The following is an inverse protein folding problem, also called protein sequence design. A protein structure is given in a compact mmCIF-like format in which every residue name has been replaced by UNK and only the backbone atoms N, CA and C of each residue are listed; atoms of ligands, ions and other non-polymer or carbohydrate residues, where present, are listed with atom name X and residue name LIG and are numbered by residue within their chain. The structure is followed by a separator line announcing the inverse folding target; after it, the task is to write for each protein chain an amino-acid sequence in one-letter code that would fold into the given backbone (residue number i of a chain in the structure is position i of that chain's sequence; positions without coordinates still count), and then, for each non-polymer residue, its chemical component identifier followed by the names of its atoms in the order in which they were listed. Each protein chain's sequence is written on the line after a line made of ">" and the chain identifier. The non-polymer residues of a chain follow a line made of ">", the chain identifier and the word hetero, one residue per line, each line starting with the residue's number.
data_IF_847403105069
#
_entry.id   IF_847403105069
#
_cell.length_a   1.000
_cell.length_b   1.000
_cell.length_c   1.000
_cell.angle_alpha   90.00
_cell.angle_beta   90.00
_cell.angle_gamma   90.00
#
_symmetry.space_group_name_H-M   'P 1'
#
loop_
_entity.id
_entity.type
_entity.pdbx_description
1 polymer ?
#
# COMPACT_ATOMS: atom_id res chain seq x y z
N UNK A 1 11.57 -14.42 9.05
CA UNK A 1 11.31 -13.19 8.82
C UNK A 1 9.88 -12.76 9.49
N UNK A 2 9.34 -11.78 9.50
CA UNK A 2 8.35 -11.23 10.36
C UNK A 2 7.61 -10.31 9.24
N UNK A 3 6.56 -10.76 8.62
CA UNK A 3 5.73 -10.39 7.91
C UNK A 3 5.00 -9.24 8.87
N UNK A 4 4.88 -7.88 8.36
CA UNK A 4 3.87 -7.24 8.97
C UNK A 4 3.13 -6.46 7.74
N UNK A 5 1.74 -6.08 8.31
CA UNK A 5 0.91 -5.62 7.33
C UNK A 5 0.95 -3.56 7.08
N UNK A 6 1.03 -2.91 6.26
CA UNK A 6 1.02 -1.46 6.37
C UNK A 6 0.07 -0.68 5.17
N UNK A 7 -0.63 -0.03 6.24
CA UNK A 7 -1.68 1.23 5.46
C UNK A 7 -1.13 2.18 5.06
N UNK A 8 -0.55 2.58 3.74
CA UNK A 8 -0.22 3.14 3.43
C UNK A 8 -0.97 4.46 2.62
N UNK A 9 -1.33 5.73 3.30
CA UNK A 9 -2.64 6.69 2.69
C UNK A 9 -1.45 7.81 1.68
N UNK A 10 -2.13 8.46 1.07
CA UNK A 10 -1.21 9.85 0.10
C UNK A 10 -2.15 9.99 -0.92
N UNK A 11 -1.18 10.52 -1.43
CA UNK A 11 -2.13 11.39 -3.18
C UNK A 11 -1.11 10.95 -4.15
N UNK A 12 -1.10 11.12 -5.60
CA UNK A 12 -0.53 11.43 -6.31
C UNK A 12 -0.99 12.62 -7.38
N UNK A 13 -0.36 13.02 -7.58
CA UNK A 13 -0.26 14.19 -8.93
C UNK A 13 -0.53 13.52 -10.47
N UNK A 14 -0.81 13.56 -11.31
CA UNK A 14 -1.45 13.12 -12.74
C UNK A 14 -2.59 14.40 -13.23
N UNK A 15 -2.18 14.45 -14.60
CA UNK A 15 -3.00 15.40 -15.98
C UNK A 15 -3.53 16.88 -15.01
N UNK A 16 -2.69 17.09 -13.86
CA UNK A 16 -2.67 18.47 -13.32
C UNK A 16 -3.56 18.50 -11.67
N UNK A 17 -4.40 17.31 -11.71
CA UNK A 17 -4.80 16.58 -10.65
C UNK A 17 -4.78 15.71 -9.39
N UNK A 18 -4.66 15.74 -8.37
CA UNK A 18 -4.30 15.00 -7.64
C UNK A 18 -5.55 14.56 -6.93
N UNK A 19 -4.89 12.78 -7.17
CA UNK A 19 -5.68 11.58 -6.88
C UNK A 19 -5.49 11.01 -5.32
N UNK A 20 -6.46 11.05 -4.60
CA UNK A 20 -5.91 10.04 -3.22
C UNK A 20 -5.49 8.64 -3.36
N UNK A 21 -5.17 8.21 -2.90
CA UNK A 21 -4.79 6.76 -2.74
C UNK A 21 -4.67 5.93 -0.79
N UNK A 22 -5.50 4.85 -1.16
CA UNK A 22 -4.63 3.63 0.09
C UNK A 22 -4.88 2.44 -0.42
N UNK A 23 -3.38 2.28 -0.13
CA UNK A 23 -3.19 0.74 0.01
C UNK A 23 -2.41 -0.12 1.20
N UNK A 24 -3.02 -1.24 0.75
CA UNK A 24 -2.29 -1.99 2.29
C UNK A 24 -1.52 -2.95 1.41
N UNK A 25 -0.71 -3.75 2.28
CA UNK A 25 0.35 -4.24 1.74
C UNK A 25 1.45 -4.75 2.81
N UNK A 26 1.58 -6.60 2.85
CA UNK A 26 2.71 -6.97 3.95
C UNK A 26 4.52 -6.59 3.41
N UNK A 27 5.07 -6.05 4.37
CA UNK A 27 6.34 -5.70 3.89
C UNK A 27 6.90 -6.07 5.45
N UNK A 28 8.43 -6.43 5.36
CA UNK A 28 9.08 -6.74 6.60
C UNK A 28 8.98 -5.73 7.56
N UNK A 29 9.20 -4.42 6.67
CA UNK A 29 9.98 -3.07 7.17
C UNK A 29 9.15 -1.50 6.44
N UNK A 30 8.86 -0.53 6.92
CA UNK A 30 8.44 0.72 6.75
C UNK A 30 8.56 0.74 5.35
N UNK A 31 10.09 1.16 5.23
CA UNK A 31 11.16 1.24 3.91
C UNK A 31 10.60 0.17 2.50
N UNK A 32 10.59 -1.08 2.83
CA UNK A 32 10.21 -1.89 1.94
C UNK A 32 8.33 -1.51 1.77
N UNK A 33 7.97 -1.42 2.47
CA UNK A 33 6.25 -0.77 2.16
C UNK A 33 6.08 0.35 1.38
N UNK A 34 7.17 1.30 1.36
CA UNK A 34 7.09 2.80 0.93
C UNK A 34 7.66 2.39 -0.78
N UNK A 35 8.82 1.53 -0.76
CA UNK A 35 9.41 0.96 -2.14
C UNK A 35 7.96 0.77 -2.71
N UNK A 36 7.72 -0.19 -2.36
CA UNK A 36 6.39 -1.29 -2.82
C UNK A 36 5.25 -0.45 -3.71
N UNK A 37 4.85 0.64 -2.84
CA UNK A 37 4.25 1.96 -3.19
C UNK A 37 4.13 3.05 -4.59
N UNK A 38 5.76 2.92 -4.20
CA UNK A 38 6.25 3.88 -5.43
C UNK A 38 6.65 3.33 -6.84
N UNK A 39 7.30 1.83 -6.60
CA UNK A 39 7.26 0.99 -7.73
C UNK A 39 6.05 0.76 -8.20
N UNK A 40 4.53 0.53 -7.98
CA UNK A 40 3.62 -0.10 -8.20
C UNK A 40 2.53 1.38 -8.81
N UNK A 41 2.87 2.45 -8.16
CA UNK A 41 2.15 3.71 -8.86
C UNK A 41 3.27 4.06 -9.85
N UNK A 42 4.44 3.81 -10.02
CA UNK A 42 5.35 3.87 -11.10
C UNK A 42 4.93 3.32 -12.59
N UNK A 43 5.03 1.90 -12.61
CA UNK A 43 4.89 0.91 -13.23
C UNK A 43 3.16 1.30 -13.89
N UNK A 44 2.32 0.87 -13.28
CA UNK A 44 1.08 0.54 -13.23
C UNK A 44 0.42 1.95 -13.26
N UNK A 45 0.12 2.81 -13.26
CA UNK A 45 -0.16 4.32 -13.27
C UNK A 45 0.48 5.60 -14.11
N UNK A 46 1.81 4.66 -14.01
CA UNK A 46 2.66 5.93 -15.15
C UNK A 46 3.09 6.91 -13.90
N UNK A 47 2.90 6.93 -12.46
CA UNK A 47 3.43 8.22 -11.88
C UNK A 47 4.49 8.46 -12.23
N UNK A 48 5.42 9.53 -11.94
CA UNK A 48 6.62 9.63 -11.72
C UNK A 48 6.78 10.08 -9.92
N UNK A 49 8.03 9.61 -9.02
CA UNK A 49 8.07 9.17 -7.77
C UNK A 49 7.94 10.51 -7.29
N UNK A 50 8.59 11.58 -8.08
CA UNK A 50 8.59 13.28 -7.28
C UNK A 50 6.68 13.54 -7.55
N UNK A 51 6.16 13.42 -7.93
CA UNK A 51 4.37 13.44 -7.94
C UNK A 51 3.62 12.53 -6.82
N UNK A 52 4.31 11.81 -6.24
CA UNK A 52 3.74 10.78 -5.13
C UNK A 52 3.72 11.13 -3.76
N UNK A 53 3.06 11.61 -2.99
CA UNK A 53 3.31 12.51 -1.67
C UNK A 53 2.61 11.05 -1.12
N UNK A 54 3.30 10.64 0.09
CA UNK A 54 2.84 9.34 1.39
C UNK A 54 2.43 10.45 2.77
N UNK A 55 0.95 10.48 2.80
CA UNK A 55 0.79 11.56 4.20
C UNK A 55 0.85 10.79 5.36
N UNK A 56 0.51 9.03 5.07
CA UNK A 56 0.43 8.31 6.50
C UNK A 56 0.63 6.97 6.38
N UNK A 57 1.92 6.39 6.96
CA UNK A 57 2.46 4.77 6.67
C UNK A 57 2.44 4.22 8.20
N UNK A 58 1.50 3.39 8.31
CA UNK A 58 1.07 2.72 9.35
C UNK A 58 0.87 1.16 9.57
N UNK A 59 1.88 0.62 10.65
CA UNK A 59 1.50 -0.86 10.88
C UNK A 59 -0.26 -0.75 11.03
N UNK A 60 -0.50 -1.96 10.72
CA UNK A 60 -1.74 -2.60 10.96
C UNK A 60 -1.59 -3.63 11.48
N UNK A 61 -3.05 -4.16 12.37
CA UNK A 61 -3.14 -5.84 12.52
C UNK A 61 -4.27 -6.41 11.34
N UNK A 62 -3.75 -7.74 10.79
CA UNK A 62 -4.11 -8.69 10.46
C UNK A 62 -5.94 -8.56 10.42
N UNK A 63 -6.62 -8.08 11.46
CA UNK A 63 -7.92 -8.04 11.41
C UNK A 63 -8.45 -6.83 11.00
N UNK A 64 -7.30 -5.69 11.08
CA UNK A 64 -7.66 -4.24 10.48
C UNK A 64 -7.89 -4.17 8.98
N UNK A 65 -7.67 -5.68 8.18
CA UNK A 65 -7.26 -5.31 6.75
C UNK A 65 -8.53 -5.23 6.34
N UNK A 66 -8.36 -4.20 5.42
CA UNK A 66 -9.74 -4.09 4.63
C UNK A 66 -9.66 -4.77 2.87
N UNK A 67 -8.73 -4.20 2.28
CA UNK A 67 -8.73 -4.67 0.76
C UNK A 67 -8.77 -6.93 1.19
N UNK A 68 -9.81 -7.17 0.75
CA UNK A 68 -10.14 -8.65 0.87
C UNK A 68 -8.83 -9.69 0.02
N UNK A 69 -8.66 -9.00 -1.26
CA UNK A 69 -7.60 -9.56 -2.05
C UNK A 69 -6.30 -10.19 -1.06
N UNK A 70 -5.61 -8.62 -0.66
CA UNK A 70 -4.47 -8.74 0.24
C UNK A 70 -4.54 -9.98 1.71
N UNK A 71 -6.39 -9.99 2.23
CA UNK A 71 -6.29 -10.80 3.53
C UNK A 71 -6.47 -12.13 2.82
N UNK A 72 -6.37 -12.33 1.45
CA UNK A 72 -6.78 -13.87 0.84
C UNK A 72 -5.01 -14.16 0.63
N UNK A 73 -4.48 -13.33 -0.02
CA UNK A 73 -2.98 -13.98 -0.23
C UNK A 73 -1.88 -13.74 1.39
N UNK A 74 -2.89 -13.47 2.62
CA UNK A 74 -1.73 -13.51 3.58
C UNK A 74 -2.50 -14.94 4.36
N UNK A 75 -3.49 -15.98 3.74
CA UNK A 75 -4.29 -16.83 4.51
C UNK A 75 -5.35 -16.60 5.62
N UNK A 76 -5.22 -15.24 5.53
CA UNK A 76 -6.47 -14.55 6.38
C UNK A 76 -8.06 -14.91 6.34
N UNK A 77 -8.42 -15.89 5.24
CA UNK A 77 -9.48 -16.23 4.95
C UNK A 77 -9.89 -17.68 6.11
N UNK A 78 -10.66 -17.49 6.99
CA UNK A 78 -11.45 -18.87 7.85
C UNK A 78 -12.16 -19.75 6.78
N UNK A 79 -11.24 -21.20 6.75
CA UNK A 79 -11.63 -22.51 5.55
C UNK A 79 -13.26 -22.20 6.08
N UNK A 80 -13.80 -22.27 4.67
CA UNK A 80 -15.78 -22.44 5.12
C UNK A 80 -16.25 -23.59 4.33
#
# INVERSE_FOLDING_TARGET
>A
MSMKVWRVNGEFRKLRRRFPFSRELAAEKEAHARERVLSELGSHHRVPRKDILIRELKEIKPEEIVDPVLKKSLGLESAH
#
